data_IF_385926868368
#
_entry.id   IF_385926868368
#
_cell.length_a   1.000
_cell.length_b   1.000
_cell.length_c   1.000
_cell.angle_alpha   90.00
_cell.angle_beta   90.00
_cell.angle_gamma   90.00
#
_symmetry.space_group_name_H-M   'P 1'
#
loop_
_entity.id
_entity.type
_entity.pdbx_description
1 polymer ?
#
# COMPACT_ATOMS: atom_id res chain seq x y z
N UNK A 1 24.00 17.61 -12.28
CA UNK A 1 24.71 16.10 -13.02
C UNK A 1 24.17 14.98 -12.37
N UNK A 2 23.37 14.25 -13.12
CA UNK A 2 22.87 13.22 -12.94
C UNK A 2 23.48 11.72 -12.68
N UNK A 3 24.16 11.55 -11.47
CA UNK A 3 24.60 10.36 -11.08
C UNK A 3 24.05 9.08 -11.49
N UNK A 4 24.37 8.24 -12.22
CA UNK A 4 23.30 6.97 -12.68
C UNK A 4 23.47 6.19 -11.30
N UNK A 5 22.05 5.86 -11.10
CA UNK A 5 21.89 5.02 -9.99
C UNK A 5 22.38 3.45 -10.64
N UNK A 6 23.43 3.46 -10.08
CA UNK A 6 24.21 1.73 -10.41
C UNK A 6 23.08 0.48 -10.12
N UNK A 7 22.60 0.20 -11.14
CA UNK A 7 21.37 -0.94 -11.41
C UNK A 7 22.46 -1.87 -10.73
N UNK A 8 21.38 -3.05 -10.21
CA UNK A 8 22.55 -4.25 -10.14
C UNK A 8 22.51 -4.90 -11.27
N UNK A 9 23.81 -5.72 -11.33
CA UNK A 9 24.36 -6.53 -12.37
C UNK A 9 23.11 -7.24 -13.18
N UNK A 10 22.45 -6.62 -14.27
CA UNK A 10 21.29 -6.79 -14.57
C UNK A 10 21.78 -8.59 -15.41
N UNK A 11 21.78 -9.55 -14.89
CA UNK A 11 22.30 -10.92 -15.94
C UNK A 11 21.79 -10.98 -16.99
N UNK A 12 22.52 -10.99 -17.92
CA UNK A 12 22.25 -11.20 -19.42
C UNK A 12 21.10 -12.05 -19.56
N UNK A 13 20.17 -12.03 -20.38
CA UNK A 13 19.05 -12.94 -20.63
C UNK A 13 19.58 -13.84 -22.02
N UNK A 14 18.81 -15.25 -21.92
CA UNK A 14 19.61 -16.34 -22.60
C UNK A 14 19.33 -15.77 -23.92
N UNK A 15 18.99 -14.81 -24.77
CA UNK A 15 19.21 -14.21 -25.90
C UNK A 15 19.84 -13.22 -26.39
N UNK A 16 20.53 -12.67 -25.61
CA UNK A 16 21.82 -11.77 -25.66
C UNK A 16 22.79 -12.16 -26.24
N UNK A 17 23.29 -13.96 -26.14
CA UNK A 17 24.45 -13.91 -26.45
C UNK A 17 24.58 -15.21 -26.56
N UNK A 18 25.58 -16.18 -27.50
CA UNK A 18 25.55 -17.17 -27.89
C UNK A 18 27.55 -17.42 -27.35
N UNK A 19 27.37 -18.98 -27.47
CA UNK A 19 28.93 -18.77 -26.79
C UNK A 19 29.92 -19.39 -28.61
N UNK A 20 31.12 -19.28 -28.41
CA UNK A 20 31.94 -19.31 -29.22
C UNK A 20 32.09 -20.76 -29.74
N UNK A 21 32.43 -21.21 -28.55
CA UNK A 21 32.62 -22.59 -28.69
C UNK A 21 32.04 -23.41 -27.48
N UNK A 22 30.57 -23.88 -27.59
CA UNK A 22 29.60 -24.69 -26.34
C UNK A 22 30.22 -25.84 -26.26
N UNK A 23 30.89 -26.55 -27.23
CA UNK A 23 31.52 -27.87 -27.32
C UNK A 23 32.47 -28.20 -26.53
N UNK A 24 33.57 -27.00 -26.56
CA UNK A 24 34.62 -27.25 -25.43
C UNK A 24 34.05 -26.77 -24.17
N UNK A 25 33.03 -26.16 -23.99
CA UNK A 25 32.99 -25.71 -22.53
C UNK A 25 33.20 -27.18 -21.73
N UNK A 26 33.50 -27.32 -20.54
CA UNK A 26 33.61 -28.51 -19.58
C UNK A 26 32.04 -29.51 -19.13
N UNK A 27 32.03 -30.52 -19.72
CA UNK A 27 30.87 -30.93 -18.92
C UNK A 27 30.26 -31.10 -17.62
N UNK A 28 31.43 -30.41 -16.48
CA UNK A 28 30.84 -30.59 -15.35
C UNK A 28 30.03 -28.80 -15.12
N UNK A 29 30.07 -27.96 -16.15
CA UNK A 29 29.66 -26.97 -16.32
C UNK A 29 28.70 -26.88 -16.86
N UNK A 30 27.94 -27.85 -17.39
CA UNK A 30 26.67 -28.07 -18.22
C UNK A 30 25.41 -29.00 -17.30
N UNK A 31 24.13 -27.94 -18.00
CA UNK A 31 23.57 -28.50 -16.73
C UNK A 31 22.75 -30.07 -17.85
N UNK A 32 22.53 -31.15 -16.75
CA UNK A 32 22.11 -32.15 -17.47
C UNK A 32 20.78 -32.47 -18.08
N UNK A 33 19.73 -31.30 -17.51
CA UNK A 33 18.57 -31.42 -18.36
C UNK A 33 18.65 -30.26 -19.75
N UNK A 34 18.80 -29.50 -20.25
CA UNK A 34 19.46 -28.70 -21.03
C UNK A 34 20.40 -28.71 -21.96
N UNK A 35 21.35 -29.09 -21.41
CA UNK A 35 22.88 -29.86 -21.74
C UNK A 35 23.60 -28.87 -22.51
N UNK A 36 23.37 -27.25 -21.69
CA UNK A 36 24.10 -25.97 -22.38
C UNK A 36 24.67 -25.73 -20.86
N UNK A 37 26.11 -25.20 -20.85
CA UNK A 37 26.61 -24.38 -19.78
C UNK A 37 25.83 -23.30 -18.48
N UNK A 38 25.84 -24.03 -17.66
CA UNK A 38 24.70 -23.04 -16.79
C UNK A 38 24.38 -21.44 -16.56
N UNK A 39 22.84 -21.58 -17.04
CA UNK A 39 22.41 -19.86 -16.90
C UNK A 39 22.59 -19.61 -15.37
N UNK A 40 22.22 -20.32 -14.68
CA UNK A 40 22.15 -20.00 -13.18
C UNK A 40 21.67 -21.29 -12.55
N UNK A 41 23.18 -21.90 -12.17
CA UNK A 41 22.96 -23.17 -11.51
C UNK A 41 22.47 -23.10 -10.23
N UNK A 42 21.89 -23.95 -9.75
CA UNK A 42 21.23 -24.31 -8.70
C UNK A 42 21.58 -26.06 -8.01
N UNK A 43 21.70 -26.25 -6.86
CA UNK A 43 21.74 -27.87 -6.55
C UNK A 43 20.79 -27.89 -5.61
N UNK A 44 20.28 -29.17 -5.54
CA UNK A 44 19.36 -29.56 -4.87
C UNK A 44 19.90 -30.29 -3.78
N UNK A 45 19.80 -29.66 -2.07
CA UNK A 45 20.25 -29.91 -1.08
C UNK A 45 20.30 -31.27 -0.71
N UNK A 46 19.15 -31.83 -1.31
CA UNK A 46 18.54 -33.39 -0.63
C UNK A 46 19.62 -34.48 -1.06
N UNK A 47 20.32 -34.04 -2.54
CA UNK A 47 20.93 -34.89 -3.19
C UNK A 47 22.46 -34.51 -4.00
N UNK A 48 22.64 -32.99 -3.88
CA UNK A 48 23.69 -32.48 -4.02
C UNK A 48 23.74 -32.33 -6.02
N UNK A 49 22.82 -33.08 -6.96
CA UNK A 49 22.78 -32.64 -8.52
C UNK A 49 22.55 -31.28 -8.39
N UNK A 50 23.07 -31.02 -9.58
CA UNK A 50 23.02 -29.10 -10.45
C UNK A 50 22.73 -29.13 -11.42
N UNK A 51 21.80 -28.24 -11.91
CA UNK A 51 20.95 -27.97 -12.50
C UNK A 51 20.87 -26.59 -12.83
N UNK A 52 20.51 -26.00 -14.51
CA UNK A 52 19.88 -24.54 -14.33
C UNK A 52 18.57 -24.55 -13.38
N UNK A 53 18.55 -23.47 -12.42
CA UNK A 53 17.31 -23.21 -11.80
C UNK A 53 16.30 -23.41 -12.59
N UNK A 54 16.12 -22.54 -13.61
CA UNK A 54 14.95 -22.85 -14.72
C UNK A 54 14.37 -24.03 -15.09
N UNK A 55 15.22 -24.86 -15.53
CA UNK A 55 15.40 -25.71 -16.13
C UNK A 55 14.52 -26.89 -14.76
N UNK A 56 15.46 -26.92 -13.02
CA UNK A 56 14.66 -27.71 -12.37
C UNK A 56 13.62 -27.49 -11.68
N UNK A 57 13.19 -26.04 -12.08
CA UNK A 57 12.39 -25.87 -11.62
C UNK A 57 10.79 -25.79 -12.52
N UNK A 58 11.03 -25.78 -13.40
CA UNK A 58 10.41 -26.80 -14.49
C UNK A 58 10.12 -28.17 -14.79
N UNK A 59 10.96 -28.82 -14.04
CA UNK A 59 11.17 -30.26 -13.64
C UNK A 59 10.09 -30.53 -12.85
N UNK A 60 10.36 -30.24 -11.58
CA UNK A 60 9.96 -30.14 -10.41
C UNK A 60 8.26 -29.86 -10.24
N UNK A 61 7.94 -29.37 -11.18
CA UNK A 61 6.33 -28.72 -11.48
C UNK A 61 5.64 -29.81 -12.07
N UNK A 62 6.42 -30.76 -12.61
CA UNK A 62 5.57 -32.42 -13.65
C UNK A 62 5.87 -33.12 -12.63
N UNK A 63 7.57 -33.60 -11.88
CA UNK A 63 7.57 -34.57 -11.38
C UNK A 63 8.43 -33.99 -10.38
N UNK A 64 7.87 -34.73 -9.01
CA UNK A 64 8.61 -33.95 -7.64
C UNK A 64 10.19 -34.51 -7.25
N UNK A 65 10.87 -35.13 -7.96
CA UNK A 65 11.91 -36.19 -8.22
C UNK A 65 12.87 -35.50 -8.95
N UNK A 66 14.20 -35.97 -8.21
CA UNK A 66 15.10 -35.31 -9.01
C UNK A 66 15.65 -36.55 -10.36
N UNK A 67 15.54 -35.94 -11.48
CA UNK A 67 16.06 -36.34 -12.84
C UNK A 67 17.19 -37.61 -12.58
N UNK A 68 18.37 -37.06 -12.03
CA UNK A 68 19.25 -38.01 -12.10
C UNK A 68 19.11 -39.37 -10.98
N UNK A 69 18.42 -39.09 -9.72
CA UNK A 69 19.09 -40.31 -8.90
C UNK A 69 17.66 -40.20 -8.10
N UNK A 70 16.39 -39.80 -9.00
CA UNK A 70 15.21 -39.97 -8.36
C UNK A 70 14.70 -39.80 -6.68
N UNK A 71 15.48 -39.03 -6.15
CA UNK A 71 15.41 -38.65 -4.49
C UNK A 71 14.08 -37.63 -4.58
N UNK A 72 13.34 -37.77 -4.23
CA UNK A 72 11.80 -37.14 -3.43
C UNK A 72 12.43 -35.48 -3.30
N UNK A 73 11.86 -34.95 -4.18
CA UNK A 73 12.52 -32.79 -3.79
C UNK A 73 11.39 -32.10 -2.71
N UNK A 74 11.85 -31.63 -1.59
CA UNK A 74 10.61 -31.02 -1.04
C UNK A 74 10.76 -29.04 -1.62
N UNK A 75 10.03 -29.10 -1.06
CA UNK A 75 9.60 -27.44 -1.07
C UNK A 75 10.77 -26.50 -0.61
N UNK A 76 11.29 -26.00 -1.23
CA UNK A 76 12.52 -25.04 -0.64
C UNK A 76 14.17 -25.57 -0.83
N UNK A 77 14.11 -26.92 -1.12
CA UNK A 77 15.35 -27.83 -1.62
C UNK A 77 16.18 -27.19 -2.75
N UNK A 78 15.92 -26.25 -3.56
CA UNK A 78 16.15 -25.78 -4.62
C UNK A 78 17.39 -24.45 -4.59
N UNK A 79 18.35 -24.56 -4.35
CA UNK A 79 19.58 -22.93 -3.68
C UNK A 79 20.07 -23.03 -5.12
N UNK A 80 20.66 -22.19 -4.99
CA UNK A 80 21.48 -21.18 -6.40
C UNK A 80 22.83 -21.80 -5.40
N UNK A 81 23.91 -21.75 -6.86
CA UNK A 81 25.21 -21.95 -6.22
C UNK A 81 26.07 -20.76 -6.30
N UNK A 82 26.66 -19.97 -5.21
CA UNK A 82 27.08 -18.99 -4.60
C UNK A 82 28.36 -19.17 -5.04
N UNK A 83 28.89 -20.31 -4.91
CA UNK A 83 30.54 -20.57 -4.73
C UNK A 83 31.52 -19.59 -6.00
N UNK A 84 31.67 -18.39 -5.39
CA UNK A 84 32.72 -17.55 -6.07
C UNK A 84 33.76 -18.17 -7.88
N UNK A 85 33.73 -19.24 -7.00
CA UNK A 85 35.24 -20.14 -7.92
C UNK A 85 34.20 -20.79 -9.51
N UNK A 86 33.29 -21.50 -8.97
CA UNK A 86 32.09 -21.71 -9.59
C UNK A 86 31.85 -20.65 -10.51
N UNK A 87 31.39 -20.05 -9.67
CA UNK A 87 30.45 -18.89 -10.74
C UNK A 87 31.76 -18.04 -12.14
N UNK A 88 32.83 -17.83 -11.29
CA UNK A 88 34.41 -17.42 -12.01
C UNK A 88 34.15 -18.37 -12.88
N UNK A 89 34.37 -19.51 -13.03
CA UNK A 89 34.77 -20.88 -14.40
C UNK A 89 33.59 -20.09 -15.26
N UNK A 90 32.41 -20.20 -15.17
CA UNK A 90 30.94 -19.55 -16.07
C UNK A 90 31.36 -18.81 -16.16
N UNK A 91 31.73 -17.48 -15.50
CA UNK A 91 31.80 -15.81 -16.18
C UNK A 91 32.99 -15.92 -17.19
N UNK A 92 33.60 -16.86 -16.94
CA UNK A 92 35.14 -16.69 -17.85
C UNK A 92 35.00 -17.42 -19.29
N UNK A 93 33.80 -18.04 -19.47
CA UNK A 93 33.40 -18.84 -20.54
C UNK A 93 33.36 -17.86 -21.93
N UNK A 94 33.70 -18.01 -22.90
CA UNK A 94 33.71 -16.88 -24.55
C UNK A 94 32.62 -16.95 -24.79
N UNK A 95 31.94 -15.61 -24.95
CA UNK A 95 30.64 -16.03 -25.94
C UNK A 95 30.84 -14.61 -26.94
N UNK A 96 29.86 -14.45 -28.00
CA UNK A 96 29.63 -12.82 -28.81
C UNK A 96 28.47 -12.41 -28.82
N UNK A 97 28.29 -11.42 -29.12
CA UNK A 97 26.65 -10.98 -28.68
C UNK A 97 26.26 -10.92 -30.08
N UNK A 98 24.76 -11.36 -29.84
CA UNK A 98 23.93 -11.43 -30.91
C UNK A 98 23.20 -10.32 -31.61
N UNK A 99 23.28 -9.31 -30.75
CA UNK A 99 22.97 -7.39 -31.12
C UNK A 99 24.11 -7.10 -32.44
N UNK A 100 25.52 -6.98 -31.47
CA UNK A 100 26.60 -6.78 -32.35
C UNK A 100 27.98 -7.19 -32.77
N UNK A 101 27.89 -8.78 -33.07
CA UNK A 101 28.48 -9.89 -33.39
C UNK A 101 30.17 -9.46 -33.38
N UNK A 102 29.81 -9.00 -31.93
CA UNK A 102 31.38 -8.79 -31.25
C UNK A 102 31.72 -10.00 -30.19
N UNK A 103 32.88 -10.65 -30.53
CA UNK A 103 33.34 -11.86 -30.11
C UNK A 103 34.57 -11.96 -28.97
N UNK A 104 34.45 -12.95 -28.21
CA UNK A 104 35.27 -12.96 -27.48
C UNK A 104 35.39 -12.04 -26.23
N UNK A 105 33.88 -11.78 -25.65
CA UNK A 105 33.72 -11.46 -24.38
C UNK A 105 33.28 -12.23 -23.52
N UNK A 106 33.98 -12.21 -22.66
CA UNK A 106 33.43 -12.94 -21.35
C UNK A 106 32.09 -13.40 -20.99
N UNK A 107 31.59 -14.22 -20.60
CA UNK A 107 30.04 -14.37 -20.59
C UNK A 107 29.65 -13.41 -18.95
N UNK A 108 30.31 -13.23 -18.03
CA UNK A 108 30.45 -12.12 -17.15
C UNK A 108 30.78 -10.65 -17.20
N UNK A 109 30.92 -10.51 -18.11
CA UNK A 109 31.30 -8.80 -18.56
C UNK A 109 30.01 -8.66 -19.43
N UNK A 110 29.20 -9.80 -20.54
CA UNK A 110 27.98 -9.50 -21.52
C UNK A 110 27.05 -8.46 -20.90
N UNK A 111 26.85 -8.44 -19.36
CA UNK A 111 26.25 -7.20 -19.32
C UNK A 111 26.72 -6.14 -19.13
N UNK A 112 28.26 -5.64 -18.98
CA UNK A 112 28.91 -4.47 -19.28
C UNK A 112 28.72 -4.17 -20.37
N UNK A 113 28.70 -5.10 -21.76
CA UNK A 113 28.78 -4.87 -23.09
C UNK A 113 27.81 -4.43 -23.17
N UNK A 114 26.58 -4.92 -23.14
CA UNK A 114 25.06 -4.61 -23.17
C UNK A 114 24.83 -3.04 -22.99
N UNK A 115 25.39 -2.22 -22.16
CA UNK A 115 24.93 -1.07 -21.77
C UNK A 115 25.83 0.18 -22.88
N UNK A 116 26.64 -0.82 -23.14
CA UNK A 116 27.47 -0.07 -24.63
C UNK A 116 27.12 -0.44 -26.00
N UNK A 117 26.56 -1.90 -25.87
CA UNK A 117 26.66 -2.38 -27.35
C UNK A 117 25.81 -1.13 -28.06
N UNK A 118 26.30 -1.43 -29.19
CA UNK A 118 25.31 0.06 -30.41
C UNK A 118 23.95 -0.70 -30.88
N UNK A 119 24.24 -1.98 -31.44
CA UNK A 119 23.27 -2.65 -31.75
C UNK A 119 21.93 -3.24 -30.87
N UNK A 120 22.12 -2.86 -29.74
CA UNK A 120 21.05 -3.33 -28.84
C UNK A 120 19.53 -2.63 -28.85
N UNK A 121 18.53 -3.32 -28.82
CA UNK A 121 17.35 -2.30 -29.37
C UNK A 121 16.87 -1.89 -27.90
N UNK A 122 17.08 -0.60 -27.96
CA UNK A 122 16.70 -0.12 -26.36
C UNK A 122 15.40 0.87 -26.77
N UNK A 123 14.72 1.62 -25.89
CA UNK A 123 13.55 2.14 -25.73
C UNK A 123 14.09 3.80 -25.48
N UNK A 124 13.29 4.36 -25.63
CA UNK A 124 13.32 6.17 -26.07
C UNK A 124 13.27 6.41 -24.63
N UNK A 125 14.40 7.16 -23.75
CA UNK A 125 14.06 8.03 -22.55
C UNK A 125 12.96 8.31 -21.99
N UNK A 126 12.13 9.17 -22.67
CA UNK A 126 10.80 9.57 -22.64
C UNK A 126 9.83 8.24 -22.76
N UNK A 127 10.13 7.15 -22.57
CA UNK A 127 9.35 5.77 -22.64
C UNK A 127 8.07 5.73 -21.84
N UNK A 128 8.48 6.33 -20.79
CA UNK A 128 7.87 6.29 -19.11
C UNK A 128 6.45 7.15 -19.85
N UNK A 129 6.47 8.72 -20.44
CA UNK A 129 5.64 9.10 -20.66
C UNK A 129 5.00 8.73 -22.52
N UNK A 130 5.11 7.43 -22.35
CA UNK A 130 5.06 6.82 -23.58
C UNK A 130 4.85 7.18 -25.21
N UNK A 131 6.20 7.78 -25.38
CA UNK A 131 7.31 7.67 -26.93
C UNK A 131 7.43 6.25 -27.13
N UNK A 132 7.01 6.22 -28.20
CA UNK A 132 6.68 4.47 -29.08
C UNK A 132 8.16 4.39 -29.69
N UNK A 133 9.18 5.29 -29.71
CA UNK A 133 9.93 4.74 -30.02
C UNK A 133 11.39 3.66 -29.44
N UNK A 134 11.31 2.31 -30.43
CA UNK A 134 12.50 1.22 -29.94
C UNK A 134 13.10 1.37 -31.10
N UNK A 135 14.66 1.26 -30.78
CA UNK A 135 15.75 0.88 -32.08
C UNK A 135 16.90 0.40 -31.68
N UNK A 136 17.96 0.13 -32.30
CA UNK A 136 19.45 0.39 -32.11
C UNK A 136 19.78 1.52 -31.50
N UNK A 137 20.80 1.17 -30.31
CA UNK A 137 21.21 2.47 -29.76
C UNK A 137 21.75 3.18 -30.48
N UNK A 138 22.14 2.99 -31.75
CA UNK A 138 22.82 3.86 -32.67
C UNK A 138 22.04 4.96 -33.18
N UNK A 139 21.11 5.01 -32.95
CA UNK A 139 20.16 5.90 -33.79
C UNK A 139 19.51 6.11 -32.65
N UNK A 140 19.61 6.57 -31.65
CA UNK A 140 19.56 7.00 -30.34
C UNK A 140 19.34 8.44 -30.28
N UNK A 141 20.66 8.67 -31.10
CA UNK A 141 20.79 10.21 -31.30
C UNK A 141 20.14 10.95 -32.58
N UNK A 142 19.59 10.36 -33.52
CA UNK A 142 18.85 11.25 -34.26
C UNK A 142 17.68 11.05 -33.69
N UNK A 143 17.12 9.90 -32.90
CA UNK A 143 15.78 9.88 -32.93
C UNK A 143 15.65 11.21 -31.41
N UNK A 144 16.15 11.13 -30.82
CA UNK A 144 16.45 12.42 -29.49
C UNK A 144 16.61 13.74 -30.13
N UNK A 145 16.73 13.91 -31.18
CA UNK A 145 17.23 15.20 -32.22
C UNK A 145 15.55 15.73 -32.44
N UNK A 146 14.67 14.38 -33.02
CA UNK A 146 13.96 14.96 -33.11
C UNK A 146 12.39 14.82 -32.57
N UNK A 147 12.70 14.15 -31.08
CA UNK A 147 11.58 13.46 -30.70
C UNK A 147 10.68 14.60 -29.54
N UNK A 148 9.57 14.59 -29.69
CA UNK A 148 9.18 15.53 -29.34
C UNK A 148 8.87 15.07 -27.88
N UNK A 149 8.21 13.88 -27.64
CA UNK A 149 8.42 13.44 -26.10
C UNK A 149 9.56 14.46 -25.74
N UNK A 150 10.95 13.93 -25.82
CA UNK A 150 11.78 14.01 -24.81
C UNK A 150 11.72 15.79 -24.85
N UNK A 151 11.60 16.50 -25.82
CA UNK A 151 11.37 18.04 -25.50
C UNK A 151 10.16 18.18 -24.19
N UNK A 152 9.29 18.07 -24.33
CA UNK A 152 7.96 18.02 -23.18
C UNK A 152 8.35 16.81 -21.98
N UNK A 153 9.82 16.16 -22.07
CA UNK A 153 9.57 15.02 -21.00
C UNK A 153 10.07 16.29 -19.43
N UNK A 154 11.18 17.28 -19.33
CA UNK A 154 11.06 17.61 -17.97
C UNK A 154 9.53 18.53 -17.51
N UNK A 155 8.69 19.32 -18.30
CA UNK A 155 8.01 19.31 -18.11
C UNK A 155 6.70 18.36 -17.34
N UNK A 156 6.84 17.35 -18.22
CA UNK A 156 5.49 16.26 -17.84
C UNK A 156 6.09 15.89 -16.52
N UNK A 157 7.90 15.39 -15.73
CA UNK A 157 8.45 15.27 -14.86
C UNK A 157 8.00 16.07 -13.63
N UNK A 158 7.69 17.76 -14.09
CA UNK A 158 7.50 18.65 -12.82
C UNK A 158 6.23 18.59 -12.59
N UNK A 159 5.02 18.50 -13.64
CA UNK A 159 3.46 18.07 -13.14
C UNK A 159 3.29 16.84 -12.66
N UNK A 160 4.19 15.90 -12.88
CA UNK A 160 3.97 14.47 -12.07
C UNK A 160 4.73 14.67 -10.73
N UNK A 161 5.62 15.33 -10.58
CA UNK A 161 6.16 15.32 -9.03
C UNK A 161 5.36 16.68 -8.10
N UNK A 162 4.46 17.40 -8.82
CA UNK A 162 3.67 18.42 -8.09
C UNK A 162 2.25 17.55 -7.89
N UNK A 163 1.94 16.59 -9.06
CA UNK A 163 0.56 15.79 -8.79
C UNK A 163 0.74 15.01 -7.60
N UNK A 164 2.21 14.84 -7.11
CA UNK A 164 2.19 13.82 -5.94
C UNK A 164 2.42 14.39 -4.86
N UNK A 165 2.79 15.40 -4.96
CA UNK A 165 3.24 16.47 -3.84
C UNK A 165 1.82 16.51 -2.99
N UNK A 166 0.78 17.25 -4.24
CA UNK A 166 -0.31 17.74 -3.52
C UNK A 166 -0.91 16.47 -3.44
N UNK A 167 -0.97 15.17 -3.87
CA UNK A 167 -1.82 13.93 -3.69
C UNK A 167 -1.41 13.75 -2.06
N UNK A 168 -0.14 13.46 -1.72
CA UNK A 168 0.45 13.69 -0.27
C UNK A 168 -0.11 13.85 0.60
N UNK A 169 -0.45 15.37 0.23
CA UNK A 169 -0.60 16.26 0.97
C UNK A 169 -2.16 16.31 1.03
N UNK A 170 -2.82 15.91 0.38
CA UNK A 170 -4.43 15.75 0.64
C UNK A 170 -5.09 14.47 0.95
N UNK A 171 -3.53 13.20 1.11
CA UNK A 171 -4.05 11.88 1.73
C UNK A 171 -3.93 12.70 3.51
N UNK A 172 -2.67 13.32 3.69
CA UNK A 172 -2.35 13.25 4.95
C UNK A 172 -3.65 14.35 5.76
N UNK A 173 -4.10 14.85 4.80
CA UNK A 173 -5.02 16.47 5.43
C UNK A 173 -6.19 15.49 5.15
N UNK A 174 -6.59 13.77 4.60
CA UNK A 174 -7.83 13.29 5.45
C UNK A 174 -7.66 12.36 6.18
N UNK A 175 -6.23 11.73 6.14
CA UNK A 175 -5.83 11.33 7.79
C UNK A 175 -6.23 12.54 8.96
N UNK A 176 -6.07 13.59 8.52
CA UNK A 176 -6.17 14.14 10.01
C UNK A 176 -7.58 14.27 10.03
N UNK A 177 -8.43 14.76 9.57
CA UNK A 177 -10.00 14.78 9.63
C UNK A 177 -10.56 13.82 9.96
N UNK A 178 -10.38 11.98 9.39
CA UNK A 178 -10.76 10.99 9.60
C UNK A 178 -10.07 10.91 11.08
N UNK A 179 -9.30 11.06 11.76
CA UNK A 179 -8.50 11.37 13.52
C UNK A 179 -9.78 12.25 14.25
N UNK A 180 -9.38 13.63 13.34
CA UNK A 180 -10.53 14.58 14.27
C UNK A 180 -12.26 13.76 14.01
N UNK A 181 -12.41 13.51 12.82
CA UNK A 181 -14.14 12.80 13.05
C UNK A 181 -14.04 11.43 14.40
N UNK A 182 -13.41 10.63 14.40
CA UNK A 182 -13.17 9.92 15.68
C UNK A 182 -13.06 10.48 16.99
N UNK A 183 -12.36 11.29 16.90
CA UNK A 183 -12.35 12.49 18.13
C UNK A 183 -14.13 13.03 18.67
N UNK A 184 -14.54 13.85 17.80
CA UNK A 184 -15.73 13.86 17.72
C UNK A 184 -16.88 12.92 17.94
N UNK A 185 -16.53 12.23 17.69
CA UNK A 185 -17.64 10.62 17.73
C UNK A 185 -17.30 10.83 18.96
N UNK A 186 -15.91 10.03 19.68
CA UNK A 186 -15.99 9.56 20.47
C UNK A 186 -16.34 10.44 22.21
N UNK A 187 -16.62 11.96 21.52
CA UNK A 187 -16.94 13.01 22.42
C UNK A 187 -18.60 12.98 22.27
N UNK A 188 -19.09 12.86 20.70
CA UNK A 188 -20.37 12.69 20.97
C UNK A 188 -21.42 12.07 21.93
N UNK A 189 -20.57 10.70 21.85
CA UNK A 189 -21.04 9.29 22.11
C UNK A 189 -20.45 9.56 23.73
N UNK A 190 -20.08 10.27 24.15
CA UNK A 190 -19.87 10.80 26.02
C UNK A 190 -21.30 11.42 26.11
N UNK A 191 -21.29 12.77 25.52
CA UNK A 191 -22.10 13.59 25.65
C UNK A 191 -23.47 12.98 25.67
N UNK A 192 -24.11 11.89 24.70
CA UNK A 192 -24.81 11.07 24.64
C UNK A 192 -25.04 10.45 25.95
N UNK A 193 -24.11 9.61 26.88
CA UNK A 193 -24.25 8.90 27.77
C UNK A 193 -24.43 9.82 29.26
N UNK A 194 -23.91 11.06 29.05
CA UNK A 194 -24.15 12.32 30.29
C UNK A 194 -25.24 12.61 30.04
N UNK A 195 -26.08 13.37 29.33
CA UNK A 195 -27.37 13.66 28.96
C UNK A 195 -28.27 12.39 28.94
N UNK A 196 -29.33 13.11 30.29
CA UNK A 196 -30.65 12.03 29.96
C UNK A 196 -31.58 12.89 29.54
N UNK A 197 -32.37 12.20 28.41
CA UNK A 197 -33.83 13.17 27.71
C UNK A 197 -33.10 14.66 27.47
N UNK A 198 -31.95 15.29 27.35
CA UNK A 198 -31.81 16.44 26.78
C UNK A 198 -31.19 17.24 28.16
N UNK A 199 -30.97 16.66 29.30
CA UNK A 199 -30.89 17.41 30.26
C UNK A 199 -29.64 16.95 31.05
N UNK A 200 -28.69 17.93 31.42
CA UNK A 200 -27.27 17.45 32.19
C UNK A 200 -27.68 16.90 33.77
N UNK A 201 -27.05 16.10 33.97
CA UNK A 201 -27.18 15.34 35.43
C UNK A 201 -26.88 16.31 36.43
N UNK A 202 -27.92 17.00 37.32
CA UNK A 202 -27.84 17.91 38.39
C UNK A 202 -26.77 16.85 39.31
N UNK A 203 -25.95 18.41 39.58
CA UNK A 203 -24.85 18.24 41.22
C UNK A 203 -25.40 16.83 42.20
N UNK A 204 -27.13 17.40 42.49
CA UNK A 204 -28.22 16.20 43.15
C UNK A 204 -27.72 14.86 42.89
N UNK A 205 -26.98 13.81 41.54
CA UNK A 205 -27.05 12.63 41.35
C UNK A 205 -25.58 12.17 41.58
N UNK A 206 -24.71 13.14 42.12
CA UNK A 206 -23.56 13.18 42.24
C UNK A 206 -23.16 12.57 43.77
N UNK A 207 -24.54 13.46 44.56
CA UNK A 207 -24.18 13.03 46.12
C UNK A 207 -25.14 12.44 46.82
N UNK A 208 -25.56 11.19 46.32
CA UNK A 208 -26.49 10.45 46.55
C UNK A 208 -25.35 9.18 47.38
N UNK A 209 -25.54 9.06 48.77
CA UNK A 209 -24.85 7.52 49.29
C UNK A 209 -25.45 6.76 48.50
N UNK A 210 -24.85 5.38 48.44
CA UNK A 210 -25.30 4.25 48.05
C UNK A 210 -27.05 3.72 48.68
N UNK A 211 -27.41 4.41 49.52
CA UNK A 211 -29.02 3.94 50.09
C UNK A 211 -30.03 5.11 49.35
N UNK A 212 -29.72 6.08 48.60
CA UNK A 212 -30.40 6.74 47.98
C UNK A 212 -30.67 6.52 46.74
N UNK A 213 -30.03 5.63 46.29
CA UNK A 213 -30.28 5.34 44.63
C UNK A 213 -31.16 4.00 44.49
N UNK A 214 -32.13 4.73 43.98
CA UNK A 214 -33.88 3.30 44.47
C UNK A 214 -33.49 1.77 43.31
N UNK A 215 -32.45 1.98 42.60
CA UNK A 215 -31.55 1.13 41.63
C UNK A 215 -30.70 0.33 42.29
N UNK A 216 -30.31 0.26 43.47
CA UNK A 216 -29.78 -0.37 44.46
C UNK A 216 -29.76 -0.98 45.38
N UNK A 217 -31.61 -0.46 45.67
CA UNK A 217 -32.79 -1.45 46.84
C UNK A 217 -33.19 -2.47 46.42
N UNK A 218 -32.67 -2.80 44.65
CA UNK A 218 -33.25 -4.07 44.17
C UNK A 218 -32.08 -4.81 44.24
N UNK A 219 -30.78 -4.46 44.31
CA UNK A 219 -29.57 -4.87 44.14
C UNK A 219 -29.53 -6.05 45.56
N UNK A 220 -29.49 -4.79 46.73
CA UNK A 220 -29.63 -5.89 47.94
C UNK A 220 -31.09 -6.44 48.33
N UNK A 221 -31.85 -6.96 47.71
CA UNK A 221 -32.90 -8.32 48.15
C UNK A 221 -32.37 -9.77 47.30
N UNK A 222 -31.32 -10.12 46.44
CA UNK A 222 -31.41 -11.24 46.52
C UNK A 222 -29.79 -11.60 46.87
N UNK A 223 -30.03 -12.68 47.92
CA UNK A 223 -28.73 -13.37 48.23
C UNK A 223 -28.37 -14.22 46.84
N UNK A 224 -27.49 -13.66 46.21
CA UNK A 224 -26.66 -14.58 45.69
C UNK A 224 -25.43 -13.75 45.37
N UNK A 225 -24.10 -14.56 46.17
CA UNK A 225 -22.97 -13.98 46.05
C UNK A 225 -22.38 -14.64 45.08
N UNK A 226 -22.55 -13.58 43.21
CA UNK A 226 -21.56 -14.37 42.47
C UNK A 226 -22.47 -13.20 41.41
N UNK A 227 -21.19 -12.38 40.81
CA UNK A 227 -20.86 -11.36 39.47
C UNK A 227 -22.19 -10.79 39.39
N UNK A 228 -22.10 -9.69 40.54
CA UNK A 228 -22.82 -8.48 40.06
C UNK A 228 -21.96 -7.53 38.92
N UNK A 229 -21.81 -7.86 38.13
CA UNK A 229 -21.66 -7.33 36.65
C UNK A 229 -22.59 -6.03 36.27
N UNK A 230 -22.45 -5.24 36.34
CA UNK A 230 -22.77 -3.53 36.07
C UNK A 230 -22.46 -3.14 34.62
N UNK A 231 -23.01 -3.20 33.63
CA UNK A 231 -22.81 -2.26 32.13
C UNK A 231 -22.67 -1.43 32.34
N UNK A 232 -20.84 -0.61 31.68
CA UNK A 232 -20.77 0.40 31.61
C UNK A 232 -21.19 1.03 30.12
N UNK A 233 -22.18 2.30 29.85
CA UNK A 233 -22.47 2.69 28.90
C UNK A 233 -21.78 3.24 27.61
N UNK A 234 -20.33 3.82 28.56
CA UNK A 234 -19.49 4.04 27.83
C UNK A 234 -18.39 3.15 26.91
N UNK A 235 -18.06 2.34 27.61
CA UNK A 235 -16.92 1.27 27.59
C UNK A 235 -17.85 0.22 26.62
N UNK A 236 -18.95 -0.06 27.21
CA UNK A 236 -20.10 -1.76 26.86
C UNK A 236 -19.33 -2.30 27.13
N UNK A 237 -18.31 -2.22 28.24
CA UNK A 237 -17.93 -3.89 28.99
C UNK A 237 -18.74 -3.82 30.46
N UNK A 238 -18.42 -4.86 30.93
CA UNK A 238 -18.99 -5.26 32.02
C UNK A 238 -17.81 -4.68 33.23
N UNK A 239 -18.71 -4.29 34.36
CA UNK A 239 -17.75 -3.41 35.71
C UNK A 239 -18.30 -3.67 36.87
N UNK A 240 -17.67 -3.86 37.35
CA UNK A 240 -17.62 -4.23 39.21
C UNK A 240 -18.31 -3.12 39.88
N UNK A 241 -19.48 -3.25 40.99
CA UNK A 241 -20.02 -2.59 41.23
C UNK A 241 -19.34 -1.25 42.01
N UNK A 242 -18.22 -1.91 42.57
CA UNK A 242 -17.22 -0.87 43.13
C UNK A 242 -16.33 0.04 42.36
N UNK A 243 -16.88 -0.20 41.05
CA UNK A 243 -16.13 0.55 39.95
C UNK A 243 -16.57 1.70 39.18
N UNK A 244 -18.32 1.75 39.50
CA UNK A 244 -19.08 2.78 38.86
C UNK A 244 -18.27 4.05 39.48
N UNK A 245 -18.80 5.37 38.87
CA UNK A 245 -18.53 6.84 38.96
C UNK A 245 -20.16 7.56 39.23
N UNK A 246 -21.13 6.95 38.05
CA UNK A 246 -22.23 7.70 37.81
C UNK A 246 -23.33 6.54 37.92
N UNK A 247 -24.22 7.51 38.35
CA UNK A 247 -25.80 5.93 38.22
C UNK A 247 -26.47 6.60 37.53
N UNK A 248 -27.13 6.13 36.76
CA UNK A 248 -28.32 6.77 35.83
C UNK A 248 -30.12 6.53 37.20
N UNK A 249 -30.87 7.14 36.98
CA UNK A 249 -32.36 6.64 37.43
C UNK A 249 -33.30 5.76 36.15
N UNK A 250 -32.28 5.49 34.97
CA UNK A 250 -32.88 4.64 34.03
C UNK A 250 -32.23 3.74 33.94
N UNK A 251 -31.43 3.26 35.07
CA UNK A 251 -30.50 2.10 34.75
C UNK A 251 -29.13 1.89 33.88
N UNK A 252 -28.90 2.82 33.66
CA UNK A 252 -27.25 3.33 33.03
C UNK A 252 -26.42 3.53 33.75
N UNK A 253 -25.14 2.91 33.61
CA UNK A 253 -24.32 3.46 34.75
C UNK A 253 -22.72 3.07 33.87
N UNK A 254 -21.79 4.53 34.35
CA UNK A 254 -20.84 5.28 34.21
C UNK A 254 -19.52 4.71 34.66
N UNK A 255 -18.81 4.22 34.69
CA UNK A 255 -17.30 3.43 35.05
C UNK A 255 -16.67 4.48 35.42
N UNK A 256 -15.77 4.41 36.58
CA UNK A 256 -14.72 4.99 36.97
C UNK A 256 -13.32 5.72 35.79
N UNK A 257 -12.83 4.59 35.77
CA UNK A 257 -12.37 4.46 34.66
C UNK A 257 -12.49 5.43 33.06
N UNK A 258 -13.93 5.26 32.26
CA UNK A 258 -14.27 6.12 31.36
C UNK A 258 -14.70 7.59 31.96
N UNK A 259 -15.04 7.81 33.27
CA UNK A 259 -14.54 9.47 33.81
C UNK A 259 -13.33 9.59 33.82
N UNK A 260 -12.61 9.24 34.39
CA UNK A 260 -11.11 9.87 35.04
C UNK A 260 -10.64 9.97 33.49
N UNK A 261 -10.64 9.33 32.36
CA UNK A 261 -9.73 9.83 30.94
C UNK A 261 -10.92 10.97 30.47
N UNK A 262 -11.95 11.17 30.59
CA UNK A 262 -12.63 12.09 30.63
C UNK A 262 -12.15 13.54 31.11
N UNK A 263 -12.04 13.84 32.55
CA UNK A 263 -11.36 14.50 32.98
C UNK A 263 -10.22 14.86 32.73
N UNK A 264 -9.24 13.88 32.57
CA UNK A 264 -8.14 13.64 31.89
C UNK A 264 -7.59 15.02 30.51
N UNK A 265 -8.42 14.67 29.84
CA UNK A 265 -9.02 15.08 28.67
C UNK A 265 -9.44 16.40 28.51
N UNK A 266 -10.38 16.60 29.72
CA UNK A 266 -11.07 18.22 29.91
C UNK A 266 -9.50 18.82 30.58
N UNK A 267 -9.00 18.47 31.45
CA UNK A 267 -7.48 19.48 31.67
C UNK A 267 -6.50 19.73 30.36
N UNK A 268 -6.52 18.96 29.67
CA UNK A 268 -5.78 18.70 28.35
C UNK A 268 -6.09 19.74 27.45
N UNK A 269 -7.89 19.61 27.51
CA UNK A 269 -8.53 20.86 26.62
C UNK A 269 -8.03 22.20 27.40
N UNK A 270 -8.20 22.58 28.46
CA UNK A 270 -8.45 23.67 29.70
C UNK A 270 -7.18 24.26 29.66
N UNK A 271 -6.10 23.51 29.22
CA UNK A 271 -4.34 24.03 29.04
C UNK A 271 -4.11 24.42 27.75
N UNK A 272 -5.52 24.69 27.21
CA UNK A 272 -4.90 25.34 25.96
C UNK A 272 -5.53 26.91 26.19
N UNK A 273 -4.76 28.19 26.03
CA UNK A 273 -4.95 29.22 26.42
C UNK A 273 -6.29 29.85 26.53
N UNK A 274 -6.90 30.37 27.55
CA UNK A 274 -8.06 30.50 28.07
C UNK A 274 -8.14 32.29 27.36
N UNK A 275 -8.82 32.41 26.41
CA UNK A 275 -9.50 33.58 26.02
C UNK A 275 -10.72 33.33 26.11
N UNK A 276 -11.64 33.91 26.74
CA UNK A 276 -13.10 33.99 26.59
C UNK A 276 -13.52 33.43 27.33
N UNK A 277 -14.11 33.91 28.81
CA UNK A 277 -15.05 33.31 29.83
C UNK A 277 -16.41 32.69 28.87
N UNK A 278 -17.03 31.44 29.28
CA UNK A 278 -17.78 31.07 28.87
C UNK A 278 -19.45 31.84 29.14
N UNK A 279 -19.62 32.61 29.88
CA UNK A 279 -20.40 33.89 29.75
C UNK A 279 -20.77 34.68 29.08
N UNK A 280 -20.47 34.84 27.33
CA UNK A 280 -21.08 35.58 26.57
C UNK A 280 -21.31 34.96 25.48
N UNK A 281 -21.09 33.28 25.53
CA UNK A 281 -21.94 33.12 24.30
C UNK A 281 -22.76 31.97 24.16
N UNK A 282 -24.12 32.96 24.51
CA UNK A 282 -25.17 31.70 24.59
C UNK A 282 -25.52 32.80 22.73
N UNK A 283 -25.28 31.93 21.72
CA UNK A 283 -26.12 31.99 20.36
C UNK A 283 -27.12 31.30 20.70
N UNK A 284 -28.81 32.33 20.52
CA UNK A 284 -29.81 31.86 20.25
C UNK A 284 -29.73 30.90 18.93
N UNK A 285 -30.03 29.89 19.30
CA UNK A 285 -29.35 29.01 18.11
C UNK A 285 -31.04 28.30 18.05
N UNK A 286 -31.66 29.38 17.04
CA UNK A 286 -32.83 28.71 16.72
C UNK A 286 -32.86 27.43 15.94
N UNK A 287 -33.12 26.30 15.97
CA UNK A 287 -32.59 24.76 15.68
C UNK A 287 -33.50 24.89 14.18
N UNK A 288 -34.92 25.98 13.88
CA UNK A 288 -34.80 25.98 12.70
C UNK A 288 -33.88 27.15 11.54
N UNK A 289 -33.47 27.26 12.05
CA UNK A 289 -32.11 28.02 10.93
C UNK A 289 -31.09 27.02 10.65
N UNK A 290 -30.51 26.31 11.55
CA UNK A 290 -29.54 25.63 11.58
C UNK A 290 -30.38 24.01 10.59
N UNK A 291 -31.37 23.56 10.61
CA UNK A 291 -31.98 22.90 10.01
C UNK A 291 -32.39 23.09 8.31
N UNK A 292 -32.28 24.60 8.57
CA UNK A 292 -32.90 25.42 7.10
C UNK A 292 -31.68 25.31 6.03
N UNK A 293 -30.98 25.63 7.28
CA UNK A 293 -29.23 25.61 6.29
C UNK A 293 -28.28 24.26 6.07
N UNK A 294 -28.41 22.99 6.81
CA UNK A 294 -28.64 21.72 6.14
C UNK A 294 -29.17 21.00 5.17
N UNK A 295 -30.35 21.55 5.55
CA UNK A 295 -31.35 21.00 4.60
C UNK A 295 -30.75 21.78 2.69
N UNK A 296 -30.24 23.32 2.97
CA UNK A 296 -29.81 23.94 1.93
C UNK A 296 -28.30 23.48 1.29
N UNK A 297 -27.64 22.64 2.11
CA UNK A 297 -26.02 22.23 2.24
C UNK A 297 -26.45 20.76 1.66
N UNK A 298 -27.38 19.99 1.82
CA UNK A 298 -28.15 18.97 1.28
C UNK A 298 -28.42 18.37 -0.43
N UNK A 299 -29.11 20.19 -0.50
CA UNK A 299 -29.77 20.78 -1.71
C UNK A 299 -28.83 20.43 -2.70
N UNK A 300 -27.64 21.85 -2.32
CA UNK A 300 -26.52 21.94 -3.19
C UNK A 300 -25.74 20.68 -3.33
N UNK A 301 -25.14 19.38 -2.16
CA UNK A 301 -24.70 18.95 -2.50
C UNK A 301 -25.84 17.62 -3.44
N UNK A 302 -26.72 17.66 -3.81
CA UNK A 302 -27.63 17.05 -4.88
C UNK A 302 -27.56 17.39 -6.29
N UNK A 303 -27.54 19.04 -6.17
CA UNK A 303 -27.01 19.62 -7.16
C UNK A 303 -25.90 19.19 -8.11
N UNK A 304 -24.61 19.69 -7.00
CA UNK A 304 -23.48 19.52 -7.56
C UNK A 304 -23.20 18.09 -8.04
N UNK A 305 -24.06 16.87 -7.57
CA UNK A 305 -23.63 15.42 -7.91
C UNK A 305 -24.96 14.98 -8.85
N UNK A 306 -26.04 15.80 -9.37
CA UNK A 306 -26.27 15.46 -10.74
C UNK A 306 -25.32 16.80 -11.85
N UNK A 307 -25.26 17.46 -11.55
CA UNK A 307 -23.85 18.28 -12.44
C UNK A 307 -22.65 17.86 -13.10
N UNK A 308 -22.44 16.78 -11.77
CA UNK A 308 -21.34 15.91 -11.90
C UNK A 308 -21.30 14.75 -12.85
N UNK A 309 -22.56 14.27 -13.16
CA UNK A 309 -23.24 12.78 -13.31
C UNK A 309 -23.41 13.79 -14.79
N UNK A 310 -23.97 14.69 -14.86
CA UNK A 310 -23.90 15.44 -16.59
C UNK A 310 -23.05 15.36 -17.47
N UNK A 311 -21.91 15.88 -16.97
CA UNK A 311 -20.53 16.14 -16.97
C UNK A 311 -20.14 14.72 -17.34
N UNK A 312 -20.20 14.12 -16.83
CA UNK A 312 -19.32 13.13 -17.14
C UNK A 312 -20.47 12.07 -18.11
N UNK A 313 -21.79 11.76 -18.15
CA UNK A 313 -22.32 11.75 -19.45
C UNK A 313 -21.80 12.47 -20.52
N UNK A 314 -21.69 13.75 -20.51
CA UNK A 314 -21.72 14.54 -21.33
C UNK A 314 -19.92 14.19 -22.52
N UNK A 315 -18.97 13.68 -21.22
CA UNK A 315 -18.00 13.41 -21.60
C UNK A 315 -17.57 12.24 -22.49
N UNK A 316 -18.99 10.80 -21.62
CA UNK A 316 -19.02 9.44 -22.77
C UNK A 316 -19.42 9.47 -24.46
N UNK A 317 -20.42 10.48 -24.09
CA UNK A 317 -21.01 10.57 -25.54
C UNK A 317 -20.03 11.09 -26.29
N UNK A 318 -19.13 12.11 -25.99
CA UNK A 318 -17.69 12.13 -26.71
C UNK A 318 -16.57 11.52 -27.10
N UNK A 319 -16.86 10.21 -26.37
CA UNK A 319 -15.42 9.32 -26.90
C UNK A 319 -16.33 8.27 -27.75
N UNK A 320 -18.02 8.45 -27.89
CA UNK A 320 -18.40 6.95 -28.92
C UNK A 320 -18.68 8.54 -30.56
N UNK A 321 -17.15 8.00 -31.32
CA UNK A 321 -17.18 8.46 -32.44
C UNK A 321 -17.64 7.38 -33.13
N UNK A 322 -18.25 6.94 -34.09
CA UNK A 322 -18.70 6.05 -35.32
C UNK A 322 -17.59 5.19 -35.55
N UNK A 323 -17.11 4.57 -35.79
CA UNK A 323 -15.66 3.69 -36.93
C UNK A 323 -16.35 3.41 -38.13
N UNK A 324 -16.23 4.22 -39.00
CA UNK A 324 -16.30 4.12 -40.27
C UNK A 324 -15.34 2.78 -40.59
N UNK A 325 -15.63 1.97 -41.14
CA UNK A 325 -14.92 0.58 -41.91
C UNK A 325 -14.65 1.29 -43.45
N UNK A 326 -13.21 1.60 -43.18
CA UNK A 326 -12.90 1.82 -44.25
C UNK A 326 -12.25 -0.08 -45.02
N UNK A 327 -12.97 -0.03 -46.23
CA UNK A 327 -12.68 -1.46 -47.02
C UNK A 327 -11.90 -0.58 -47.64
N UNK A 328 -10.70 -1.48 -47.70
CA UNK A 328 -9.57 -1.93 -49.06
C UNK A 328 -10.26 -2.87 -49.84
N UNK A 329 -10.33 -1.99 -51.00
CA UNK A 329 -10.42 -3.00 -52.49
C UNK A 329 -8.73 -2.66 -52.75
#
# INVERSE_FOLDING_TARGET
MFTPIMKPRSRPSAGDYQYVDEAAVDAELKCLICTRPFQVAASLQSCGHVFCQTCITTWISQQNSCPVCRRIISPGEIKPITARNFINMLDNILVYCLHCNVTNIRRGDMGSHLQKCSMVVISCSAADIKCPWKGPRKEMSKHLSLCIFQQIHPLIETLQTEAKSKANVCNQLRERIDAMDKKLQEQSRFIRAFMNNGRPMSDYCIALSPDHCKIMKHAGGAQNQSTNRLFCSVCRSNVSSGSISLHHCDGGCICQSCIKKYCSDLTTIQALPRQQTMYELRPRLDASSMNRQLSRARNGLRSARRTQNVAISESVSLLNVPQTTHRYE
#
